data_IF_316789567063
#
_entry.id   IF_316789567063
#
_cell.length_a   1.000
_cell.length_b   1.000
_cell.length_c   1.000
_cell.angle_alpha   90.00
_cell.angle_beta   90.00
_cell.angle_gamma   90.00
#
_symmetry.space_group_name_H-M   'P 1'
#
loop_
_entity.id
_entity.type
_entity.pdbx_description
1 polymer ?
#
# COMPACT_ATOMS: atom_id res chain seq x y z
N UNK A 1 1.39 11.24 -0.31
CA UNK A 1 2.28 11.48 -0.48
C UNK A 1 2.62 10.50 -1.95
N UNK A 2 2.80 9.36 -1.72
CA UNK A 2 2.67 8.56 -3.21
C UNK A 2 1.80 8.79 -4.26
N UNK A 3 0.40 8.67 -4.04
CA UNK A 3 -0.54 8.88 -5.06
C UNK A 3 -0.35 10.29 -5.91
N UNK A 4 0.15 11.89 -5.53
CA UNK A 4 0.48 13.03 -5.93
C UNK A 4 1.67 12.41 -6.47
N UNK A 5 2.45 12.01 -5.95
CA UNK A 5 3.99 11.26 -7.05
C UNK A 5 3.84 11.05 -7.91
N UNK A 6 3.49 9.58 -8.10
CA UNK A 6 2.93 8.40 -9.17
C UNK A 6 2.04 9.62 -10.39
N UNK A 7 0.55 10.00 -9.72
CA UNK A 7 -0.26 10.99 -10.83
C UNK A 7 0.66 11.68 -11.50
N UNK A 8 1.94 13.00 -10.86
CA UNK A 8 2.83 13.65 -11.40
C UNK A 8 3.54 12.86 -12.30
N UNK A 9 4.22 11.59 -12.19
CA UNK A 9 4.91 11.26 -12.74
C UNK A 9 4.04 10.58 -14.12
N UNK A 10 3.14 10.60 -14.03
CA UNK A 10 1.94 9.57 -15.15
C UNK A 10 2.23 11.14 -16.27
N UNK A 11 1.45 12.67 -15.49
CA UNK A 11 1.30 13.42 -15.80
C UNK A 11 2.72 14.23 -16.76
N UNK A 12 3.85 13.93 -16.17
CA UNK A 12 4.86 14.29 -17.09
C UNK A 12 4.93 12.94 -18.28
N UNK A 13 4.56 11.70 -18.07
CA UNK A 13 4.73 10.88 -19.12
C UNK A 13 3.91 11.01 -20.20
N UNK A 14 2.34 11.88 -20.27
CA UNK A 14 1.36 11.90 -21.17
C UNK A 14 1.95 13.78 -21.64
N UNK A 15 2.25 14.15 -21.15
CA UNK A 15 2.91 15.68 -21.63
C UNK A 15 4.01 16.41 -21.96
N UNK A 16 4.82 14.98 -21.52
CA UNK A 16 6.21 15.65 -21.60
C UNK A 16 7.31 16.98 -21.08
N UNK A 17 6.21 17.41 -19.55
CA UNK A 17 7.07 18.49 -19.39
C UNK A 17 8.22 17.75 -18.21
N UNK A 18 8.80 18.66 -17.64
CA UNK A 18 9.81 18.18 -16.67
C UNK A 18 9.49 19.29 -15.22
N UNK A 19 10.16 18.51 -13.91
CA UNK A 19 9.33 19.03 -12.67
C UNK A 19 10.76 19.62 -12.06
N UNK A 20 10.88 20.53 -11.48
CA UNK A 20 12.48 20.78 -10.69
C UNK A 20 13.60 20.47 -11.78
N UNK A 21 13.49 20.82 -12.59
CA UNK A 21 15.22 20.05 -14.03
C UNK A 21 14.83 18.80 -14.10
N UNK A 22 13.88 17.99 -13.39
CA UNK A 22 14.02 16.49 -13.22
C UNK A 22 13.09 16.07 -14.77
N UNK A 23 13.64 15.15 -15.36
CA UNK A 23 13.13 14.69 -16.78
C UNK A 23 12.01 13.44 -15.79
N UNK A 24 11.16 12.83 -17.43
CA UNK A 24 10.39 12.16 -16.42
C UNK A 24 10.58 10.53 -16.03
N UNK A 25 11.65 10.14 -16.39
CA UNK A 25 12.39 8.90 -16.02
C UNK A 25 12.80 9.08 -14.49
N UNK A 26 13.95 10.31 -14.28
CA UNK A 26 14.24 10.66 -13.06
C UNK A 26 13.44 10.58 -12.26
N UNK A 27 12.46 11.37 -12.38
CA UNK A 27 10.89 11.51 -11.40
C UNK A 27 10.35 9.92 -11.52
N UNK A 28 10.24 9.10 -12.19
CA UNK A 28 10.02 8.04 -12.25
C UNK A 28 10.26 7.03 -10.83
N UNK A 29 12.08 7.06 -11.40
CA UNK A 29 12.57 6.65 -10.05
C UNK A 29 12.05 6.63 -8.96
N UNK A 30 12.16 8.26 -8.44
CA UNK A 30 11.58 8.65 -7.00
C UNK A 30 10.67 8.29 -6.77
N UNK A 31 9.65 8.68 -7.46
CA UNK A 31 8.21 8.52 -7.53
C UNK A 31 8.36 6.88 -7.07
N UNK A 32 8.75 5.85 -7.50
CA UNK A 32 8.55 4.53 -7.79
C UNK A 32 9.18 3.79 -6.42
N UNK A 33 10.59 4.83 -5.87
CA UNK A 33 11.22 4.35 -4.80
C UNK A 33 9.89 4.10 -3.51
N UNK A 34 9.57 5.82 -3.79
CA UNK A 34 8.75 6.56 -2.35
C UNK A 34 7.42 5.37 -2.34
N UNK A 35 7.14 5.14 -3.41
CA UNK A 35 5.58 4.35 -3.48
C UNK A 35 6.10 3.23 -2.96
N UNK A 36 7.27 2.33 -3.26
CA UNK A 36 7.21 1.05 -2.60
C UNK A 36 7.95 1.14 -1.21
N UNK A 37 8.43 2.13 -0.96
CA UNK A 37 9.18 2.38 0.80
C UNK A 37 7.37 2.64 1.30
N UNK A 38 6.58 3.16 0.83
CA UNK A 38 5.01 3.46 1.61
C UNK A 38 4.12 2.29 1.43
N UNK A 39 4.18 1.66 0.88
CA UNK A 39 3.48 0.52 0.73
C UNK A 39 4.39 -0.72 1.51
N UNK A 40 5.58 -0.75 1.66
CA UNK A 40 6.33 -1.49 3.25
C UNK A 40 6.09 -1.43 4.16
N UNK A 41 6.27 0.17 4.39
CA UNK A 41 5.72 0.62 5.85
C UNK A 41 4.71 0.02 6.03
N UNK A 42 3.66 0.65 5.52
CA UNK A 42 2.06 -0.11 5.88
C UNK A 42 1.64 -1.53 6.02
N UNK A 43 2.44 -2.73 5.37
CA UNK A 43 2.96 -3.93 5.16
C UNK A 43 3.41 -4.14 6.97
N UNK A 44 4.53 -3.39 7.09
CA UNK A 44 4.93 -3.91 8.76
C UNK A 44 4.18 -3.27 9.82
N UNK A 45 3.57 -2.07 9.27
CA UNK A 45 2.35 -1.89 10.55
C UNK A 45 1.47 -2.71 10.48
N UNK A 46 0.89 -3.16 9.92
CA UNK A 46 -0.32 -4.61 10.09
C UNK A 46 0.60 -5.54 10.90
N UNK A 47 1.94 -5.69 10.17
CA UNK A 47 2.83 -7.15 10.94
C UNK A 47 3.36 -7.09 11.98
N UNK A 48 3.54 -5.94 12.63
CA UNK A 48 3.61 -5.51 13.65
C UNK A 48 2.33 -5.15 15.23
N UNK A 49 1.59 -4.86 14.13
CA UNK A 49 0.25 -4.89 15.13
C UNK A 49 -0.67 -5.88 15.46
N UNK A 50 -0.80 -6.67 14.74
CA UNK A 50 -1.46 -7.81 14.01
C UNK A 50 -0.42 -8.93 15.60
N UNK A 51 1.05 -8.69 15.36
CA UNK A 51 1.89 -9.39 16.72
C UNK A 51 1.39 -8.80 17.79
N UNK A 52 1.14 -7.56 17.97
CA UNK A 52 0.81 -7.14 19.26
C UNK A 52 -0.47 -7.46 19.52
N UNK A 53 -1.60 -7.36 18.77
CA UNK A 53 -2.54 -7.72 19.17
C UNK A 53 -2.69 -9.07 19.90
N UNK A 54 -2.01 -10.17 19.23
CA UNK A 54 -1.97 -11.23 19.38
C UNK A 54 -0.87 -12.04 20.92
N UNK A 55 0.25 -11.21 20.90
CA UNK A 55 0.60 -11.17 22.25
C UNK A 55 -0.46 -10.63 23.69
N UNK A 56 -1.02 -9.52 23.46
CA UNK A 56 -2.18 -9.16 24.48
C UNK A 56 -3.31 -9.52 25.07
N UNK A 57 -3.76 -10.47 23.66
CA UNK A 57 -4.83 -11.66 23.96
C UNK A 57 -4.16 -13.01 24.83
N UNK A 58 -3.36 -13.36 24.41
CA UNK A 58 -2.80 -14.19 25.03
C UNK A 58 -2.46 -13.71 26.77
N UNK A 59 -1.64 -12.31 26.86
CA UNK A 59 -1.74 -11.76 28.60
C UNK A 59 -2.78 -11.59 29.18
N UNK A 60 -3.30 -11.40 28.46
CA UNK A 60 -5.06 -10.83 29.39
C UNK A 60 -5.88 -12.03 28.95
N UNK A 61 -6.09 -12.70 28.25
CA UNK A 61 -6.59 -14.00 28.32
C UNK A 61 -7.94 -13.76 27.90
N UNK A 62 -8.29 -13.12 26.51
CA UNK A 62 -8.77 -12.20 25.96
C UNK A 62 -9.67 -13.53 24.67
N UNK A 63 -10.81 -13.11 24.18
CA UNK A 63 -11.29 -13.59 23.35
C UNK A 63 -10.21 -14.09 22.06
N UNK A 64 -9.71 -15.60 22.15
CA UNK A 64 -8.90 -15.63 20.49
C UNK A 64 -9.70 -15.31 19.03
N UNK A 65 -10.93 -15.45 19.26
CA UNK A 65 -11.64 -14.99 18.14
C UNK A 65 -11.68 -13.62 17.30
N UNK A 66 -11.18 -13.02 18.54
CA UNK A 66 -10.52 -11.39 18.07
C UNK A 66 -9.54 -11.54 17.41
N UNK A 67 -8.57 -12.85 17.27
CA UNK A 67 -7.46 -13.12 16.17
C UNK A 67 -7.94 -13.60 14.85
N UNK A 68 -9.03 -13.25 14.72
CA UNK A 68 -9.29 -13.94 13.32
C UNK A 68 -9.80 -12.69 12.31
N UNK A 69 -10.17 -11.68 13.35
CA UNK A 69 -10.62 -10.09 12.59
C UNK A 69 -8.67 -9.64 12.10
N UNK A 70 -7.84 -9.81 12.59
CA UNK A 70 -6.59 -9.61 12.16
C UNK A 70 -5.87 -10.92 10.95
N UNK A 71 -6.46 -12.08 11.03
CA UNK A 71 -5.57 -12.56 10.08
C UNK A 71 -6.78 -12.32 8.46
N UNK A 72 -8.39 -12.16 8.51
CA UNK A 72 -8.85 -11.58 7.41
C UNK A 72 -8.82 -10.25 6.60
N UNK A 73 -8.56 -9.39 7.94
CA UNK A 73 -7.85 -7.77 7.51
C UNK A 73 -6.82 -8.52 6.29
N UNK A 74 -5.66 -8.80 7.47
CA UNK A 74 -4.34 -9.52 6.33
C UNK A 74 -4.50 -9.82 5.04
N UNK A 75 -5.48 -11.15 5.20
CA UNK A 75 -5.43 -11.64 4.18
C UNK A 75 -6.23 -10.69 2.40
N UNK A 76 -6.99 -9.39 3.66
CA UNK A 76 -8.08 -8.93 2.14
C UNK A 76 -6.74 -7.85 1.61
N UNK A 77 -5.70 -7.45 2.85
CA UNK A 77 -4.68 -5.93 2.62
C UNK A 77 -3.34 -6.59 1.55
N UNK A 78 -2.93 -7.61 2.43
CA UNK A 78 -1.36 -8.01 1.49
C UNK A 78 -1.38 -8.36 -0.15
N UNK A 79 -2.11 -9.35 -0.38
CA UNK A 79 -2.24 -9.63 -1.99
C UNK A 79 -2.90 -7.96 -2.72
N UNK A 80 -3.57 -7.45 -2.44
CA UNK A 80 -3.54 -6.03 -3.29
C UNK A 80 -2.52 -4.97 -3.46
N UNK A 81 -1.87 -5.17 -2.36
CA UNK A 81 -0.84 -4.34 -1.94
C UNK A 81 0.45 -4.98 -2.96
N UNK A 82 0.53 -6.04 -2.57
CA UNK A 82 1.12 -6.81 -3.41
C UNK A 82 1.88 -6.72 -4.98
N UNK A 83 0.11 -6.84 -5.24
CA UNK A 83 0.04 -7.30 -6.50
C UNK A 83 0.12 -5.57 -7.00
N UNK A 84 -0.16 -4.57 -6.11
CA UNK A 84 -0.06 -3.06 -7.14
C UNK A 84 1.72 -2.87 -6.87
N UNK A 85 2.47 -3.68 -5.94
CA UNK A 85 3.50 -3.03 -5.93
C UNK A 85 4.18 -3.88 -7.42
N UNK A 86 4.00 -5.04 -7.47
CA UNK A 86 4.42 -5.43 -8.72
C UNK A 86 3.93 -4.66 -10.17
N UNK A 87 2.82 -4.16 -10.35
CA UNK A 87 2.57 -3.49 -11.52
C UNK A 87 3.00 -2.56 -11.45
N UNK A 88 3.29 -1.46 -10.20
CA UNK A 88 3.96 -0.30 -10.85
C UNK A 88 5.52 -0.55 -10.90
N UNK A 89 6.04 -1.69 -10.12
CA UNK A 89 7.76 -1.55 -10.36
C UNK A 89 7.63 -2.40 -11.74
N UNK A 90 6.76 -3.34 -12.65
CA UNK A 90 6.83 -3.56 -13.67
C UNK A 90 6.93 -2.42 -14.59
N UNK A 91 5.61 -1.57 -14.62
CA UNK A 91 5.59 -0.28 -15.03
C UNK A 91 6.83 0.99 -15.14
N UNK A 92 7.47 0.67 -14.20
CA UNK A 92 9.04 1.65 -13.91
C UNK A 92 10.09 1.11 -15.01
N UNK A 93 9.91 -0.53 -14.82
CA UNK A 93 10.99 -1.49 -15.97
C UNK A 93 10.37 -0.67 -17.05
N UNK A 94 9.43 -1.17 -17.54
CA UNK A 94 8.99 -0.68 -18.77
C UNK A 94 9.12 0.43 -19.89
N UNK A 95 9.02 1.40 -18.66
CA UNK A 95 9.24 3.04 -18.78
C UNK A 95 10.81 2.80 -19.79
N UNK A 96 12.32 2.36 -18.80
CA UNK A 96 13.28 2.20 -19.51
C UNK A 96 13.37 1.30 -21.02
N UNK A 97 12.25 0.62 -21.08
CA UNK A 97 12.32 -0.30 -22.79
C UNK A 97 11.68 0.85 -23.57
N UNK A 98 10.68 1.65 -23.24
CA UNK A 98 10.65 2.81 -23.86
C UNK A 98 10.64 3.58 -24.33
N UNK A 99 11.93 4.30 -23.53
CA UNK A 99 13.33 4.99 -23.62
C UNK A 99 14.73 4.50 -24.50
N UNK A 100 14.69 2.97 -24.64
CA UNK A 100 15.49 2.31 -25.62
C UNK A 100 14.51 2.17 -27.00
N UNK A 101 13.10 2.42 -27.24
CA UNK A 101 12.38 2.52 -28.41
C UNK A 101 12.20 0.36 -28.79
N UNK A 102 12.06 -0.14 -27.28
CA UNK A 102 12.35 -1.57 -27.39
C UNK A 102 10.79 -1.67 -27.12
N UNK A 103 9.99 -1.21 -26.62
CA UNK A 103 8.32 -1.01 -26.10
C UNK A 103 7.38 -0.02 -26.75
N UNK A 104 6.28 -0.02 -26.81
CA UNK A 104 6.01 1.78 -27.84
C UNK A 104 5.21 2.07 -26.46
N UNK A 105 5.08 3.41 -26.49
CA UNK A 105 4.55 4.43 -25.47
C UNK A 105 3.45 4.33 -24.92
N UNK A 106 2.76 4.14 -26.57
CA UNK A 106 1.01 4.29 -25.68
C UNK A 106 0.69 3.27 -25.31
N UNK A 107 1.06 1.90 -24.87
CA UNK A 107 0.91 0.61 -24.79
C UNK A 107 1.45 0.63 -23.22
N UNK A 108 2.43 1.23 -22.86
CA UNK A 108 3.07 1.57 -21.30
C UNK A 108 2.27 2.80 -20.92
N UNK A 109 1.34 3.71 -21.45
CA UNK A 109 0.69 5.10 -20.66
C UNK A 109 -0.62 4.25 -20.50
N UNK A 110 -1.21 2.95 -21.19
CA UNK A 110 -2.66 2.23 -20.93
C UNK A 110 -2.32 1.19 -19.73
N UNK A 111 -1.02 1.07 -19.61
CA UNK A 111 -0.34 0.08 -18.30
C UNK A 111 -0.51 1.15 -17.08
N UNK A 112 0.15 2.14 -17.39
CA UNK A 112 0.09 3.25 -16.26
C UNK A 112 -1.41 3.34 -15.75
N UNK A 113 -1.89 3.56 -16.46
CA UNK A 113 -3.75 4.21 -16.51
C UNK A 113 -4.10 2.65 -15.45
N UNK A 114 -4.02 1.88 -15.54
CA UNK A 114 -4.71 0.29 -14.99
C UNK A 114 -3.58 0.34 -13.76
N UNK A 115 -2.55 0.76 -13.68
CA UNK A 115 -1.80 0.86 -12.25
C UNK A 115 -2.28 1.56 -11.36
N UNK A 116 -2.27 2.94 -11.84
CA UNK A 116 -2.62 4.16 -10.90
C UNK A 116 -4.24 4.06 -10.52
N UNK A 117 -5.66 3.27 -11.46
CA UNK A 117 -6.74 2.89 -10.86
C UNK A 117 -6.90 1.62 -9.73
N UNK A 118 -5.47 0.93 -10.40
CA UNK A 118 -5.56 -0.35 -8.94
C UNK A 118 -5.16 0.10 -7.95
N UNK A 119 -4.73 1.08 -8.37
CA UNK A 119 -3.89 2.31 -6.75
C UNK A 119 -4.50 2.62 -5.91
N UNK A 120 -5.23 3.17 -6.75
CA UNK A 120 -6.69 3.96 -5.81
C UNK A 120 -7.51 3.38 -4.85
N UNK A 121 -8.22 2.26 -5.53
CA UNK A 121 -8.38 1.08 -4.96
C UNK A 121 -7.88 0.78 -3.74
N UNK A 122 -6.32 0.08 -3.71
CA UNK A 122 -5.79 -0.30 -2.88
C UNK A 122 -5.59 1.04 -1.42
N UNK A 123 -5.77 2.03 -1.77
CA UNK A 123 -5.44 3.46 -1.17
C UNK A 123 -7.07 3.60 -0.12
N UNK A 124 -8.34 2.50 -0.76
CA UNK A 124 -9.44 2.17 0.09
C UNK A 124 -9.33 1.36 0.66
N UNK A 125 -8.77 0.06 0.19
CA UNK A 125 -8.56 -0.88 0.85
C UNK A 125 -7.68 -0.77 2.22
N UNK A 126 -6.92 -0.18 1.97
CA UNK A 126 -5.82 0.14 3.40
C UNK A 126 -6.76 0.98 3.87
N UNK A 127 -7.23 2.17 4.13
CA UNK A 127 -8.01 2.71 4.84
C UNK A 127 -8.96 2.59 5.37
N UNK A 128 -9.96 1.19 4.62
CA UNK A 128 -10.56 0.72 5.73
C UNK A 128 -9.92 -0.45 6.22
N UNK A 129 -9.03 -1.28 5.87
CA UNK A 129 -8.33 -2.29 6.99
C UNK A 129 -7.48 -1.10 8.13
N UNK A 130 -7.55 0.04 8.11
CA UNK A 130 -6.77 0.65 9.41
C UNK A 130 -7.91 1.48 10.20
N UNK A 131 -8.62 1.27 9.90
CA UNK A 131 -10.15 1.39 10.28
C UNK A 131 -10.41 -0.07 11.14
N UNK A 132 -10.64 -0.64 10.37
CA UNK A 132 -10.81 -2.23 10.98
C UNK A 132 -9.58 -2.43 12.10
N UNK A 133 -8.03 -2.16 11.94
CA UNK A 133 -7.37 -2.52 12.65
C UNK A 133 -7.59 -1.57 14.39
N UNK A 134 -7.77 -0.71 14.18
CA UNK A 134 -7.83 0.51 14.85
C UNK A 134 -9.38 0.16 15.85
N UNK A 135 -10.45 0.15 15.46
CA UNK A 135 -11.45 -0.92 16.48
C UNK A 135 -10.88 -2.17 16.93
N UNK A 136 -10.27 -2.99 15.71
CA UNK A 136 -9.81 -4.56 17.08
C UNK A 136 -9.26 -4.27 18.47
N UNK A 137 -7.98 -3.18 17.84
CA UNK A 137 -7.57 -2.41 19.54
C UNK A 137 -8.17 -1.86 20.35
N UNK A 138 -9.49 -1.31 20.11
CA UNK A 138 -10.37 -0.43 21.09
C UNK A 138 -11.07 -1.04 21.75
N UNK A 139 -11.57 -2.58 21.10
CA UNK A 139 -12.41 -3.71 21.29
C UNK A 139 -11.60 -4.32 22.42
N UNK A 140 -10.46 -4.85 22.12
CA UNK A 140 -9.22 -5.54 23.09
C UNK A 140 -9.22 -5.07 24.19
N UNK A 141 -9.09 -3.61 24.30
CA UNK A 141 -8.70 -2.81 25.41
C UNK A 141 -9.93 -3.11 25.95
N UNK A 142 -11.28 -2.71 25.72
CA UNK A 142 -12.25 -2.74 26.69
C UNK A 142 -12.75 -4.35 27.30
N UNK A 143 -11.96 -5.67 26.48
CA UNK A 143 -12.51 -6.42 27.12
C UNK A 143 -11.41 -7.22 27.94
N UNK A 144 -10.21 -6.15 28.10
CA UNK A 144 -9.38 -6.67 28.81
C UNK A 144 -8.88 -5.70 30.41
N UNK A 145 -9.99 -4.29 30.30
CA UNK A 145 -10.67 -4.27 31.44
C UNK A 145 -11.83 -4.21 32.00
N UNK A 146 -12.96 -5.09 31.37
CA UNK A 146 -14.19 -5.71 31.97
C UNK A 146 -13.50 -7.18 32.77
N UNK A 147 -12.21 -8.10 32.56
CA UNK A 147 -12.40 -8.65 33.21
C UNK A 147 -10.84 -8.52 34.33
N UNK A 148 -10.76 -7.09 34.24
CA UNK A 148 -9.74 -6.99 35.94
C UNK A 148 -10.69 -5.73 36.70
N UNK A 149 -12.42 -5.99 36.40
CA UNK A 149 -13.04 -5.43 37.30
C UNK A 149 -13.73 -6.21 38.27
N UNK A 150 -13.40 -6.43 39.77
CA UNK A 150 -13.87 -7.29 40.42
C UNK A 150 -15.29 -7.74 40.60
#
# INVERSE_FOLDING_TARGET
MSFVFLGLTGLMGYFQFSVWSANHMQFALISSILYMFTETLIMFYFIITGKKIKEYIKENQCDAELYRGVIKMKMKLFPHVTINMVIVGAQFILGGAVHSGSFPGWAHGLMFDVALLHFMWVIVIQHNCFKENTELVITLHNQAQQKQTP
#
